data_IF_561450086313
#
_entry.id   IF_561450086313
#
_cell.length_a   1.000
_cell.length_b   1.000
_cell.length_c   1.000
_cell.angle_alpha   90.00
_cell.angle_beta   90.00
_cell.angle_gamma   90.00
#
_symmetry.space_group_name_H-M   'P 1'
#
loop_
_entity.id
_entity.type
_entity.pdbx_description
1 polymer ?
#
# COMPACT_ATOMS: atom_id res chain seq x y z
N UNK A 1 -23.99 -31.93 1.60
CA UNK A 1 -23.04 -31.15 2.25
C UNK A 1 -22.33 -30.43 0.89
N UNK A 2 -23.16 -29.05 1.60
CA UNK A 2 -22.81 -27.76 0.94
C UNK A 2 -21.72 -26.66 1.46
N UNK A 3 -20.67 -27.15 0.81
CA UNK A 3 -20.03 -26.08 1.13
C UNK A 3 -20.14 -25.29 0.32
N UNK A 4 -19.88 -24.49 1.49
CA UNK A 4 -20.71 -22.82 1.23
C UNK A 4 -19.48 -22.36 0.26
N UNK A 5 -20.22 -21.00 -0.47
CA UNK A 5 -19.82 -20.38 -1.11
C UNK A 5 -19.21 -19.07 -0.63
N UNK A 6 -18.59 -19.33 0.58
CA UNK A 6 -18.31 -17.91 1.21
C UNK A 6 -16.46 -17.25 0.90
N UNK A 7 -16.42 -17.99 -0.47
CA UNK A 7 -14.68 -17.56 -0.68
C UNK A 7 -14.55 -16.57 -1.66
N UNK A 8 -15.71 -16.20 -2.27
CA UNK A 8 -15.33 -15.44 -3.86
C UNK A 8 -15.21 -13.83 -2.99
N UNK A 9 -15.53 -12.98 -2.13
CA UNK A 9 -15.65 -11.83 -1.74
C UNK A 9 -15.00 -11.79 -0.14
N UNK A 10 -13.43 -12.39 0.36
CA UNK A 10 -13.43 -11.78 1.44
C UNK A 10 -13.69 -10.21 2.16
N UNK A 11 -14.89 -10.13 2.98
CA UNK A 11 -15.15 -9.02 3.42
C UNK A 11 -13.63 -8.92 4.92
N UNK A 12 -13.21 -7.99 4.69
CA UNK A 12 -11.72 -8.27 5.63
C UNK A 12 -12.03 -6.92 6.87
N UNK A 13 -12.93 -5.97 6.62
CA UNK A 13 -13.46 -5.02 7.68
C UNK A 13 -14.72 -4.30 7.58
N UNK A 14 -15.26 -3.61 8.30
CA UNK A 14 -16.64 -3.24 8.63
C UNK A 14 -16.31 -1.59 9.31
N UNK A 15 -16.82 -0.42 8.58
CA UNK A 15 -16.44 0.80 9.09
C UNK A 15 -17.32 1.12 10.23
N UNK A 16 -16.66 1.22 11.25
CA UNK A 16 -16.99 2.44 12.19
C UNK A 16 -17.28 3.37 12.96
N UNK A 17 -16.14 3.97 11.89
CA UNK A 17 -16.74 5.73 12.04
C UNK A 17 -16.06 6.47 11.05
N UNK A 18 -16.93 7.19 10.58
CA UNK A 18 -16.38 8.24 9.39
C UNK A 18 -16.64 9.67 9.92
N UNK A 19 -15.39 10.56 8.95
CA UNK A 19 -15.59 12.07 9.51
C UNK A 19 -15.18 12.59 7.90
N UNK A 20 -15.70 13.49 7.42
CA UNK A 20 -14.98 13.88 6.11
C UNK A 20 -14.87 13.52 4.71
N UNK A 21 -14.38 13.60 4.13
CA UNK A 21 -14.41 12.99 2.87
C UNK A 21 -13.39 11.89 3.07
N UNK A 22 -14.08 10.56 2.77
CA UNK A 22 -13.57 9.36 2.80
C UNK A 22 -14.08 8.24 1.71
N UNK A 23 -13.53 7.01 1.05
CA UNK A 23 -14.42 6.06 0.12
C UNK A 23 -13.02 5.24 0.23
N UNK A 24 -13.15 3.90 -1.01
CA UNK A 24 -12.34 3.18 -1.60
C UNK A 24 -12.36 3.25 -2.84
N UNK A 25 -11.17 2.86 -4.08
CA UNK A 25 -11.94 2.46 -5.02
C UNK A 25 -11.57 0.50 -5.24
N UNK A 26 -12.69 -0.04 -5.78
CA UNK A 26 -12.95 -1.00 -5.53
C UNK A 26 -12.67 -1.81 -6.73
N UNK A 27 -12.59 -2.70 -7.26
CA UNK A 27 -12.19 -3.45 -8.85
C UNK A 27 -12.08 -2.15 -9.88
N UNK A 28 -11.79 -1.35 -9.61
CA UNK A 28 -11.02 0.23 -10.80
C UNK A 28 -12.31 1.20 -9.90
N UNK A 29 -13.39 0.79 -9.82
CA UNK A 29 -14.51 2.17 -9.34
C UNK A 29 -14.42 2.44 -7.74
N UNK A 30 -14.69 3.76 -7.98
CA UNK A 30 -14.52 4.88 -6.75
C UNK A 30 -15.95 4.32 -5.97
N UNK A 31 -15.62 4.10 -4.61
CA UNK A 31 -17.47 3.68 -3.76
C UNK A 31 -17.15 4.29 -2.42
N UNK A 32 -18.22 5.01 -2.13
CA UNK A 32 -18.41 6.36 -1.38
C UNK A 32 -18.58 5.18 -0.06
N UNK A 33 -17.91 5.60 1.46
CA UNK A 33 -18.54 4.69 2.41
C UNK A 33 -18.95 5.08 3.38
N UNK A 34 -20.25 4.41 3.88
CA UNK A 34 -20.91 4.96 4.62
C UNK A 34 -21.06 3.85 6.10
N UNK A 35 -21.69 4.32 7.29
CA UNK A 35 -21.11 3.43 8.91
C UNK A 35 -21.89 1.37 8.26
N UNK A 36 -21.49 1.25 8.86
CA UNK A 36 -21.23 -0.53 8.57
C UNK A 36 -21.36 -1.11 7.34
N UNK A 37 -20.88 -0.30 6.80
CA UNK A 37 -20.00 -0.82 5.38
C UNK A 37 -19.27 -1.74 5.37
N UNK A 38 -19.21 -2.28 4.34
CA UNK A 38 -17.99 -3.39 3.95
C UNK A 38 -16.66 -3.17 3.51
N UNK A 39 -15.19 -3.37 3.91
CA UNK A 39 -14.01 -2.94 3.22
C UNK A 39 -14.18 -4.91 2.78
N UNK A 40 -13.48 -4.96 1.60
CA UNK A 40 -12.90 -6.10 1.23
C UNK A 40 -11.77 -5.86 0.68
N UNK A 41 -11.17 -7.15 1.03
CA UNK A 41 -9.92 -7.48 0.37
C UNK A 41 -9.23 -7.04 -0.94
N UNK A 42 -7.84 -5.69 -0.95
CA UNK A 42 -7.57 -5.27 -2.14
C UNK A 42 -8.48 -4.00 -2.22
N UNK A 43 -9.65 -3.59 -1.53
CA UNK A 43 -10.08 -2.07 -1.47
C UNK A 43 -8.73 -0.87 -1.23
N UNK A 44 -8.55 -0.02 -2.00
CA UNK A 44 -7.65 0.35 -2.22
C UNK A 44 -8.62 2.39 -1.05
N UNK A 45 -8.13 2.27 0.05
CA UNK A 45 -8.57 3.31 1.07
C UNK A 45 -8.00 4.76 0.55
N UNK A 46 -8.94 5.45 0.32
CA UNK A 46 -8.60 7.21 0.21
C UNK A 46 -9.16 7.78 1.45
N UNK A 47 -8.65 8.42 2.03
CA UNK A 47 -9.04 9.35 3.20
C UNK A 47 -8.02 11.11 3.04
N UNK A 48 -9.59 11.79 2.62
CA UNK A 48 -8.96 13.40 2.61
C UNK A 48 -8.55 14.27 3.15
N UNK A 49 -8.47 15.05 3.10
CA UNK A 49 -8.24 16.67 4.42
C UNK A 49 -9.21 16.30 5.29
N UNK A 50 -8.56 16.63 6.67
CA UNK A 50 -9.49 16.73 7.72
C UNK A 50 -10.47 15.96 7.86
N UNK A 51 -10.30 14.14 7.32
CA UNK A 51 -10.98 13.47 7.46
C UNK A 51 -10.59 11.95 8.54
N UNK A 52 -11.14 11.31 8.54
CA UNK A 52 -11.00 10.12 9.07
C UNK A 52 -11.66 8.68 9.15
N UNK A 53 -11.07 7.91 9.07
CA UNK A 53 -12.09 6.15 9.13
C UNK A 53 -11.39 5.35 9.85
N UNK A 54 -12.76 4.90 10.85
CA UNK A 54 -12.31 3.74 11.63
C UNK A 54 -12.93 2.38 11.13
N UNK A 55 -12.03 1.60 11.14
CA UNK A 55 -12.79 0.64 10.56
C UNK A 55 -12.23 -0.56 12.00
N UNK A 56 -12.80 -2.00 11.82
CA UNK A 56 -12.14 -3.08 12.49
C UNK A 56 -12.69 -3.98 11.67
N UNK A 57 -11.10 -4.92 11.85
CA UNK A 57 -11.03 -6.05 11.02
C UNK A 57 -11.65 -7.11 11.52
N UNK A 58 -12.23 -7.89 10.45
CA UNK A 58 -13.05 -9.03 11.38
C UNK A 58 -12.15 -10.15 11.95
N UNK A 59 -12.55 -10.81 12.90
CA UNK A 59 -11.76 -12.20 13.10
C UNK A 59 -11.54 -13.26 12.67
N UNK A 60 -11.48 -13.00 11.16
CA UNK A 60 -10.83 -13.89 10.10
C UNK A 60 -9.72 -14.37 10.26
N UNK A 61 -9.45 -15.88 10.88
CA UNK A 61 -8.74 -16.80 10.82
C UNK A 61 -7.45 -16.31 11.86
N UNK A 62 -7.94 -15.87 13.61
CA UNK A 62 -7.21 -15.58 14.09
C UNK A 62 -6.31 -14.15 14.67
N UNK A 63 -7.06 -13.03 13.51
CA UNK A 63 -6.28 -11.51 13.44
C UNK A 63 -7.60 -10.36 13.67
N UNK A 64 -7.84 -9.76 15.03
CA UNK A 64 -8.48 -9.01 15.11
C UNK A 64 -7.94 -7.88 15.23
N UNK A 65 -8.33 -6.74 14.41
CA UNK A 65 -7.45 -5.16 15.12
C UNK A 65 -8.71 -4.09 14.80
N UNK A 66 -8.77 -2.78 15.57
CA UNK A 66 -9.13 -1.56 14.91
C UNK A 66 -8.11 -0.88 14.55
N UNK A 67 -8.11 -0.03 13.33
CA UNK A 67 -7.90 0.81 12.20
C UNK A 67 -8.23 1.97 12.55
N UNK A 68 -7.40 3.24 12.54
CA UNK A 68 -7.87 4.59 12.76
C UNK A 68 -7.23 5.07 11.74
N UNK A 69 -7.82 5.54 10.52
CA UNK A 69 -6.47 6.09 9.46
C UNK A 69 -6.78 7.77 9.55
N UNK A 70 -6.09 8.52 9.57
CA UNK A 70 -6.34 9.82 9.32
C UNK A 70 -5.91 10.89 8.21
N UNK A 71 -6.29 11.95 8.31
CA UNK A 71 -6.05 12.89 7.24
C UNK A 71 -5.00 12.49 6.00
N UNK A 72 -5.35 12.31 4.58
CA UNK A 72 -4.31 12.51 3.46
C UNK A 72 -3.97 10.64 3.85
N UNK A 73 -4.50 9.78 3.81
CA UNK A 73 -4.22 8.66 3.76
C UNK A 73 -4.44 7.85 2.83
N UNK A 74 -3.60 7.54 1.64
CA UNK A 74 -3.61 6.71 0.67
C UNK A 74 -3.22 5.08 1.25
N UNK A 75 -3.83 3.98 1.08
CA UNK A 75 -3.70 2.58 1.78
C UNK A 75 -4.68 1.60 0.87
N UNK A 76 -3.61 0.43 1.27
CA UNK A 76 -4.70 -0.89 0.58
C UNK A 76 -4.48 -2.04 1.30
N UNK A 77 -5.48 -2.87 2.42
CA UNK A 77 -5.44 -3.74 3.15
C UNK A 77 -5.76 -5.11 2.08
N UNK A 78 -4.82 -6.16 2.57
CA UNK A 78 -4.69 -7.39 1.88
C UNK A 78 -4.30 -8.12 3.06
N UNK A 79 -5.27 -9.53 2.95
CA UNK A 79 -4.82 -11.05 3.18
C UNK A 79 -3.81 -11.58 2.53
N UNK A 80 -2.92 -12.36 3.14
CA UNK A 80 -2.34 -13.27 2.65
C UNK A 80 -2.84 -14.91 3.35
N UNK A 81 -3.40 -15.40 3.12
CA UNK A 81 -3.85 -17.05 3.80
C UNK A 81 -2.64 -18.26 3.14
N UNK A 82 -2.03 -18.60 4.02
CA UNK A 82 -1.38 -20.19 3.74
C UNK A 82 -2.05 -20.87 5.01
N UNK A 83 -2.34 -22.25 4.42
CA UNK A 83 -3.12 -22.62 4.85
C UNK A 83 -3.73 -22.80 6.28
N UNK A 84 -2.91 -22.70 7.45
CA UNK A 84 -3.41 -22.00 8.80
C UNK A 84 -2.31 -21.02 9.66
N UNK A 85 -1.94 -20.02 8.73
CA UNK A 85 -1.22 -19.00 8.67
C UNK A 85 -1.96 -17.56 8.06
N UNK A 86 -2.02 -16.21 9.06
CA UNK A 86 -2.50 -15.77 8.12
C UNK A 86 -1.80 -14.31 8.48
N UNK A 87 -1.56 -13.70 7.50
CA UNK A 87 -0.98 -12.54 7.29
C UNK A 87 -1.84 -11.13 6.83
N UNK A 88 -2.65 -10.42 8.05
CA UNK A 88 -3.15 -8.81 7.77
C UNK A 88 -2.33 -7.93 7.49
N UNK A 89 -2.27 -7.35 5.42
CA UNK A 89 -1.13 -6.84 5.16
C UNK A 89 -1.78 -5.13 4.83
N UNK A 90 -1.28 -4.16 5.71
CA UNK A 90 -1.65 -3.18 5.13
C UNK A 90 -0.33 -2.39 4.21
N UNK A 91 -0.61 -1.91 2.80
CA UNK A 91 0.17 -1.18 2.13
C UNK A 91 -0.08 0.11 2.45
N UNK A 92 0.64 0.96 2.82
CA UNK A 92 0.90 2.07 3.41
C UNK A 92 1.43 3.09 2.45
N UNK A 93 1.05 3.74 1.50
CA UNK A 93 1.46 4.32 0.75
C UNK A 93 2.03 6.40 0.83
N UNK A 94 0.79 6.58 1.79
CA UNK A 94 0.85 8.10 2.50
C UNK A 94 0.18 8.01 3.48
N UNK A 95 0.36 9.03 5.05
CA UNK A 95 -0.69 9.11 5.57
C UNK A 95 -0.23 8.46 7.09
N UNK A 96 -1.71 8.47 7.76
CA UNK A 96 -1.17 7.61 9.18
C UNK A 96 -2.23 6.56 9.53
N UNK A 97 -2.04 5.93 10.43
CA UNK A 97 -3.32 5.41 11.25
C UNK A 97 -2.47 4.58 12.27
N UNK A 98 -3.39 4.68 13.05
CA UNK A 98 -3.39 4.03 14.48
C UNK A 98 -3.72 2.38 14.33
N UNK A 99 -2.69 1.48 14.62
CA UNK A 99 -3.41 -0.01 15.06
C UNK A 99 -3.23 -0.41 16.79
N UNK A 100 -4.73 -0.94 16.75
CA UNK A 100 -4.84 -2.00 17.93
C UNK A 100 -5.30 -3.26 17.50
N UNK A 101 -4.54 -3.61 18.19
CA UNK A 101 -4.14 -5.35 17.52
C UNK A 101 -4.37 -6.09 18.75
N UNK A 102 -6.13 -6.40 18.81
CA UNK A 102 -6.90 -7.58 19.98
C UNK A 102 -6.44 -8.57 20.02
N UNK A 103 -6.01 -9.39 18.92
CA UNK A 103 -5.97 -10.70 18.76
C UNK A 103 -4.71 -11.13 17.70
N UNK A 104 -4.11 -12.31 17.95
CA UNK A 104 -3.31 -12.70 16.62
C UNK A 104 -3.30 -13.97 17.34
N UNK A 105 -3.66 -15.22 16.39
CA UNK A 105 -3.23 -16.82 16.88
C UNK A 105 -1.72 -16.99 16.47
N UNK A 106 -1.14 -17.93 17.31
CA UNK A 106 0.35 -18.41 17.19
C UNK A 106 0.75 -18.28 15.28
N UNK A 107 1.95 -18.01 14.67
CA UNK A 107 1.70 -17.90 13.64
C UNK A 107 1.39 -17.28 12.64
N UNK A 108 0.23 -16.71 12.76
CA UNK A 108 -0.32 -15.16 12.49
C UNK A 108 0.46 -14.01 12.54
N UNK A 109 0.38 -12.82 11.62
CA UNK A 109 0.63 -11.60 11.84
C UNK A 109 0.23 -10.59 11.05
N UNK A 110 0.38 -9.10 12.08
CA UNK A 110 0.37 -8.04 11.15
C UNK A 110 1.03 -7.16 10.33
N UNK A 111 1.04 -7.21 9.32
CA UNK A 111 2.03 -6.56 9.00
C UNK A 111 2.02 -4.85 8.26
N UNK A 112 2.41 -3.94 8.27
CA UNK A 112 2.47 -2.74 7.45
C UNK A 112 3.73 -2.61 6.79
N UNK A 113 3.57 -2.83 5.67
CA UNK A 113 4.47 -2.44 4.26
C UNK A 113 4.80 -1.05 4.10
N UNK A 114 5.86 0.12 4.21
CA UNK A 114 6.15 0.95 4.04
C UNK A 114 7.04 1.22 2.96
N UNK A 115 6.89 1.76 1.96
CA UNK A 115 8.75 2.16 1.02
C UNK A 115 9.51 0.66 0.66
N UNK A 116 9.13 -0.66 0.88
CA UNK A 116 9.54 -1.90 1.03
C UNK A 116 10.12 -2.17 2.28
N UNK A 117 9.79 -1.36 3.36
CA UNK A 117 9.94 -1.66 4.50
C UNK A 117 8.83 -2.49 5.60
N UNK A 118 9.12 -3.51 6.39
CA UNK A 118 8.30 -3.93 6.80
C UNK A 118 8.04 -3.73 8.56
N UNK A 119 7.04 -3.73 8.96
CA UNK A 119 6.67 -3.36 10.33
C UNK A 119 5.82 -4.61 10.49
N UNK A 120 6.34 -5.61 11.56
CA UNK A 120 5.28 -7.11 11.94
C UNK A 120 4.71 -7.02 13.36
N UNK A 121 3.77 -7.14 13.56
CA UNK A 121 3.05 -7.21 14.51
C UNK A 121 2.73 -8.98 14.87
N UNK A 122 3.33 -9.87 15.68
CA UNK A 122 3.00 -11.08 16.07
C UNK A 122 2.64 -11.32 17.47
N UNK A 123 2.00 -10.56 17.70
CA UNK A 123 1.24 -10.43 19.61
C UNK A 123 -0.03 -9.38 19.48
N UNK A 124 -0.26 -9.12 20.11
CA UNK A 124 -1.27 -8.11 20.57
C UNK A 124 -0.63 -6.81 20.61
N UNK A 125 -1.00 -5.90 20.14
CA UNK A 125 0.28 -4.77 20.36
C UNK A 125 -0.97 -3.90 19.81
N UNK A 126 -0.26 -2.65 20.27
CA UNK A 126 -0.82 -1.06 19.64
C UNK A 126 0.06 -0.04 19.48
N UNK A 127 0.12 0.79 18.18
CA UNK A 127 1.42 1.77 17.31
C UNK A 127 0.41 2.52 17.16
N UNK A 128 1.06 3.51 16.69
CA UNK A 128 1.35 4.65 15.24
C UNK A 128 2.20 4.58 14.59
N UNK A 129 1.63 4.77 13.33
CA UNK A 129 2.46 4.51 12.25
C UNK A 129 2.16 5.65 11.35
N UNK A 130 3.30 6.52 10.82
CA UNK A 130 3.20 7.89 9.81
C UNK A 130 4.04 7.49 9.27
N UNK A 131 3.96 7.73 7.88
CA UNK A 131 4.58 7.89 6.41
C UNK A 131 4.28 9.07 5.23
N UNK A 132 5.39 9.83 6.10
CA UNK A 132 5.56 11.27 5.38
C UNK A 132 5.50 11.54 4.08
N UNK A 133 6.10 12.36 3.65
CA UNK A 133 6.83 13.20 2.49
C UNK A 133 8.28 12.14 2.07
N UNK A 134 8.71 12.47 1.31
CA UNK A 134 10.12 12.18 0.89
C UNK A 134 10.70 10.46 1.48
N UNK A 135 9.85 9.05 1.88
CA UNK A 135 10.11 8.17 2.39
C UNK A 135 10.56 8.05 3.78
N UNK A 136 10.32 9.14 4.37
CA UNK A 136 10.09 9.12 5.91
C UNK A 136 9.33 8.57 6.64
N UNK A 137 9.67 7.82 7.51
CA UNK A 137 8.15 7.11 8.12
C UNK A 137 8.83 6.96 10.10
N UNK A 138 7.65 7.16 10.57
CA UNK A 138 7.60 7.63 11.65
C UNK A 138 6.95 5.84 12.65
N UNK A 139 7.32 4.83 13.64
CA UNK A 139 6.48 4.26 14.08
C UNK A 139 6.54 4.07 15.72
N UNK A 140 5.12 4.32 16.40
CA UNK A 140 5.68 4.38 17.78
C UNK A 140 4.47 3.28 18.27
N UNK A 141 5.61 2.79 18.86
CA UNK A 141 4.96 1.34 19.73
C UNK A 141 4.08 1.86 21.81
N UNK A 142 3.18 1.73 21.54
CA UNK A 142 2.48 1.99 22.70
C UNK A 142 2.55 0.34 23.36
N UNK A 143 1.95 -0.41 23.07
CA UNK A 143 1.70 -1.71 23.87
C UNK A 143 2.06 -2.83 22.75
N UNK A 144 2.87 -3.94 23.66
CA UNK A 144 3.49 -5.12 23.02
C UNK A 144 4.73 -4.65 22.13
N UNK A 145 4.75 -5.27 21.15
CA UNK A 145 6.42 -5.31 20.02
C UNK A 145 5.77 -5.05 18.74
N UNK A 146 6.62 -4.49 18.28
CA UNK A 146 6.71 -4.43 16.22
C UNK A 146 8.15 -4.72 16.06
N UNK A 147 7.73 -5.58 15.21
CA UNK A 147 9.44 -6.06 14.11
C UNK A 147 9.69 -5.67 13.07
N UNK A 148 10.40 -4.29 13.21
CA UNK A 148 10.60 -4.18 11.83
C UNK A 148 11.86 -4.59 10.88
N UNK A 149 12.10 -4.59 9.98
CA UNK A 149 12.79 -5.54 8.55
C UNK A 149 13.06 -4.49 7.61
N UNK A 150 14.08 -4.04 7.60
CA UNK A 150 14.60 -3.32 6.68
C UNK A 150 15.25 -4.02 4.98
N UNK A 151 15.73 -2.94 4.55
CA UNK A 151 15.93 -3.60 2.78
C UNK A 151 16.91 -4.55 2.66
N UNK A 152 18.05 -4.54 4.19
CA UNK A 152 18.94 -5.20 3.94
C UNK A 152 18.69 -6.38 4.93
N UNK A 153 17.20 -7.32 5.16
CA UNK A 153 16.77 -8.00 5.92
C UNK A 153 17.61 -8.14 7.33
N UNK A 154 17.84 -6.82 7.75
CA UNK A 154 18.12 -6.13 9.19
C UNK A 154 16.91 -6.43 10.13
N UNK A 155 16.63 -7.27 11.59
CA UNK A 155 15.83 -7.35 12.22
C UNK A 155 15.88 -6.28 13.45
N UNK A 156 15.34 -5.06 13.61
CA UNK A 156 14.59 -4.29 14.88
C UNK A 156 13.52 -4.75 15.61
N UNK A 157 13.98 -5.28 17.17
CA UNK A 157 12.59 -5.23 17.59
C UNK A 157 11.79 -3.66 18.61
N UNK A 158 11.14 -3.29 18.34
CA UNK A 158 10.68 -2.00 18.70
C UNK A 158 9.45 -2.20 20.19
N UNK A 159 9.84 -2.24 21.09
CA UNK A 159 9.10 -2.16 22.40
C UNK A 159 8.35 -1.00 22.78
N UNK A 160 7.65 -1.20 23.71
CA UNK A 160 6.45 0.36 24.24
C UNK A 160 7.40 1.61 24.85
N UNK A 161 7.16 2.48 24.58
CA UNK A 161 7.76 3.62 25.06
C UNK A 161 8.91 4.11 24.07
N UNK A 162 9.24 3.18 22.68
CA UNK A 162 10.10 3.26 22.04
C UNK A 162 9.37 3.81 20.73
N UNK A 163 10.63 4.91 19.42
CA UNK A 163 9.75 5.54 18.04
C UNK A 163 10.79 5.03 17.01
N UNK A 164 10.56 4.54 16.13
CA UNK A 164 11.81 4.23 15.21
C UNK A 164 10.94 5.23 13.84
N UNK A 165 12.24 6.09 14.11
CA UNK A 165 12.12 7.78 12.48
C UNK A 165 13.49 6.66 11.96
N UNK A 166 12.80 6.89 10.57
CA UNK A 166 13.39 6.76 9.44
C UNK A 166 12.82 7.83 8.41
N UNK A 167 14.21 8.78 8.46
CA UNK A 167 14.65 9.95 7.85
C UNK A 167 16.18 9.99 7.26
N UNK A 168 15.06 10.32 6.03
CA UNK A 168 16.71 10.60 4.65
C UNK A 168 17.57 9.49 4.89
N UNK A 169 16.74 8.02 4.94
CA UNK A 169 17.38 6.43 4.91
C UNK A 169 18.17 6.50 6.18
N UNK A 170 18.26 6.96 6.98
CA UNK A 170 18.89 7.09 8.16
C UNK A 170 17.67 5.85 9.28
N UNK A 171 17.75 5.60 10.16
CA UNK A 171 17.08 5.26 11.46
C UNK A 171 17.57 5.95 12.75
N UNK A 172 16.76 6.34 13.42
CA UNK A 172 17.11 6.57 14.96
C UNK A 172 16.09 5.90 15.37
N UNK A 173 16.18 5.58 16.82
CA UNK A 173 15.72 4.54 17.89
C UNK A 173 15.10 5.81 18.81
N UNK A 174 14.22 6.35 19.30
CA UNK A 174 13.90 6.93 20.53
C UNK A 174 13.02 6.40 21.67
N UNK A 175 13.58 6.67 22.68
CA UNK A 175 12.59 6.62 23.45
C UNK A 175 11.68 7.39 23.96
N UNK A 176 10.45 7.42 24.25
CA UNK A 176 9.33 8.37 24.06
C UNK A 176 8.18 7.95 25.33
N UNK A 177 8.29 8.76 26.22
CA UNK A 177 7.09 8.42 27.33
C UNK A 177 5.98 9.37 26.51
N UNK A 178 4.63 8.18 26.95
CA UNK A 178 2.77 8.32 26.68
C UNK A 178 2.63 9.72 26.39
N UNK A 179 3.13 10.57 27.55
CA UNK A 179 2.82 12.76 27.62
C UNK A 179 3.49 12.62 26.53
N UNK A 180 4.62 12.62 25.99
CA UNK A 180 5.58 13.49 25.00
C UNK A 180 4.84 12.94 23.51
N UNK A 181 3.98 11.70 23.29
CA UNK A 181 4.26 11.17 22.22
C UNK A 181 3.71 12.52 21.38
N UNK A 182 2.58 12.86 21.39
CA UNK A 182 1.88 13.55 20.96
C UNK A 182 2.73 15.06 20.03
N UNK A 183 3.29 15.78 21.34
CA UNK A 183 4.92 16.62 20.96
C UNK A 183 5.69 15.74 19.91
N UNK A 184 6.16 14.67 19.85
CA UNK A 184 7.05 13.90 19.12
C UNK A 184 6.20 13.53 17.60
N UNK A 185 5.26 13.37 17.19
CA UNK A 185 4.49 13.04 16.29
C UNK A 185 4.62 14.30 15.63
N UNK A 186 4.04 15.66 16.46
CA UNK A 186 3.91 17.02 15.91
C UNK A 186 5.25 18.10 15.28
N UNK A 187 6.55 17.08 16.20
CA UNK A 187 7.42 17.73 15.95
C UNK A 187 8.66 16.47 14.89
N UNK A 188 7.89 15.68 14.11
CA UNK A 188 8.28 14.71 13.37
C UNK A 188 7.81 15.80 11.78
N UNK A 189 6.75 15.60 12.22
CA UNK A 189 5.32 15.98 11.09
C UNK A 189 6.60 17.79 10.53
N UNK A 190 6.46 18.57 11.57
CA UNK A 190 7.27 19.64 11.53
C UNK A 190 8.61 19.98 10.78
N UNK A 191 9.81 18.43 11.11
CA UNK A 191 10.88 18.36 10.67
C UNK A 191 10.99 17.77 9.30
N UNK A 192 9.97 16.94 9.05
CA UNK A 192 9.19 16.69 7.51
C UNK A 192 9.31 17.45 7.04
N UNK A 193 8.41 18.36 6.96
CA UNK A 193 7.75 19.71 6.53
C UNK A 193 9.10 20.61 6.32
N UNK A 194 9.39 20.85 7.23
CA UNK A 194 10.99 21.67 7.21
C UNK A 194 12.16 21.27 6.16
N UNK A 195 12.21 19.63 6.17
CA UNK A 195 13.15 19.49 5.13
C UNK A 195 12.71 19.46 3.87
N UNK A 196 11.24 19.05 3.81
CA UNK A 196 10.60 19.15 2.04
C UNK A 196 11.07 20.35 1.93
N UNK A 197 10.09 21.61 2.58
CA UNK A 197 10.64 23.02 2.25
C UNK A 197 11.68 23.62 1.66
N UNK A 198 12.73 22.60 2.22
CA UNK A 198 14.11 23.15 2.12
C UNK A 198 14.76 22.46 1.09
N UNK A 199 14.17 21.64 0.03
CA UNK A 199 14.81 21.19 -0.47
C UNK A 199 15.37 22.07 -2.03
N UNK A 200 16.41 21.69 -1.96
CA UNK A 200 16.89 22.51 -3.34
C UNK A 200 16.85 22.29 -4.81
N UNK A 201 16.75 22.86 -5.48
CA UNK A 201 16.31 23.22 -6.36
C UNK A 201 17.05 21.92 -7.47
N UNK A 202 18.31 21.53 -7.74
CA UNK A 202 19.39 19.71 -7.87
C UNK A 202 18.69 18.77 -7.34
N UNK A 203 17.68 18.71 -6.06
CA UNK A 203 17.41 17.90 -5.36
C UNK A 203 16.14 17.54 -5.96
N UNK A 204 15.19 18.44 -5.98
CA UNK A 204 14.14 18.39 -7.26
C UNK A 204 14.04 17.77 -8.47
N UNK A 205 14.99 18.93 -9.06
CA UNK A 205 15.41 17.52 -10.72
C UNK A 205 15.74 16.37 -10.86
N UNK A 206 16.72 16.32 -9.53
CA UNK A 206 16.82 14.66 -9.72
C UNK A 206 16.38 13.74 -9.57
N UNK A 207 15.02 13.86 -8.54
CA UNK A 207 14.17 13.48 -8.15
C UNK A 207 13.06 13.38 -9.27
N UNK A 208 12.58 14.52 -9.93
CA UNK A 208 11.31 14.34 -10.39
C UNK A 208 12.51 13.44 -12.27
N UNK A 209 13.39 13.50 -12.26
CA UNK A 209 14.01 12.42 -13.32
C UNK A 209 13.87 11.21 -12.96
N UNK A 210 13.82 11.09 -12.00
CA UNK A 210 14.17 9.28 -11.12
C UNK A 210 12.48 9.24 -11.21
N UNK A 211 11.61 9.83 -10.85
CA UNK A 211 10.35 9.54 -11.24
C UNK A 211 9.63 8.84 -12.45
N UNK A 212 10.16 10.38 -13.12
CA UNK A 212 9.94 9.93 -14.89
C UNK A 212 10.41 8.35 -15.34
N UNK A 213 11.76 7.98 -15.04
CA UNK A 213 12.06 6.66 -14.98
C UNK A 213 10.93 5.87 -14.55
N UNK A 214 10.75 5.65 -13.62
CA UNK A 214 9.87 4.77 -12.82
C UNK A 214 8.29 4.72 -13.52
N UNK A 215 8.02 6.13 -14.29
CA UNK A 215 6.60 6.34 -14.92
C UNK A 215 6.57 5.44 -16.32
N UNK A 216 8.18 5.81 -16.61
CA UNK A 216 8.32 5.29 -18.18
C UNK A 216 8.66 3.26 -18.24
N UNK A 217 8.98 2.55 -17.26
CA UNK A 217 9.31 1.31 -16.75
C UNK A 217 8.21 0.47 -16.01
N UNK A 218 6.90 1.48 -15.46
CA UNK A 218 5.76 0.83 -14.98
C UNK A 218 4.65 0.99 -16.63
N UNK A 219 4.69 1.67 -16.94
CA UNK A 219 3.96 2.04 -18.11
C UNK A 219 4.75 0.92 -19.43
N UNK A 220 5.64 0.94 -19.76
CA UNK A 220 6.23 -0.33 -20.71
C UNK A 220 5.64 -1.69 -20.07
N UNK A 221 6.08 -2.00 -18.87
CA UNK A 221 5.57 -3.40 -18.41
C UNK A 221 3.93 -3.24 -18.75
N UNK A 222 2.73 -2.49 -18.05
CA UNK A 222 1.87 -2.09 -18.32
C UNK A 222 1.27 -1.85 -19.51
N UNK A 223 1.55 -1.24 -20.20
CA UNK A 223 1.15 -1.80 -21.43
C UNK A 223 1.85 -2.92 -22.50
N UNK A 224 2.65 -3.54 -22.33
CA UNK A 224 2.92 -5.06 -22.95
C UNK A 224 1.91 -6.13 -22.03
N UNK A 225 1.85 -5.66 -21.20
CA UNK A 225 0.63 -6.72 -20.54
C UNK A 225 -0.96 -6.64 -21.08
N UNK A 226 -0.97 -4.84 -21.14
CA UNK A 226 -2.53 -4.63 -21.77
C UNK A 226 -2.29 -5.00 -23.38
N UNK A 227 -1.37 -5.07 -24.00
CA UNK A 227 -1.56 -5.18 -25.57
C UNK A 227 -1.35 -6.54 -25.64
N UNK A 228 -1.15 -7.75 -24.83
CA UNK A 228 -1.01 -9.30 -24.65
C UNK A 228 -2.67 -9.80 -24.51
N UNK A 229 -2.95 -10.12 -25.81
CA UNK A 229 -4.36 -10.42 -26.15
C UNK A 229 -5.30 -11.91 -24.91
N UNK A 230 -3.60 -12.86 -24.63
CA UNK A 230 -4.14 -13.99 -23.73
C UNK A 230 -4.53 -12.80 -22.62
N UNK A 231 -3.60 -11.88 -21.87
CA UNK A 231 -3.52 -10.92 -21.00
C UNK A 231 -4.62 -10.51 -20.41
N UNK A 232 -5.30 -10.15 -21.51
CA UNK A 232 -6.53 -9.00 -21.89
C UNK A 232 -7.83 -10.88 -21.43
N UNK A 233 -8.08 -11.89 -22.45
CA UNK A 233 -8.72 -12.81 -22.61
C UNK A 233 -8.97 -12.96 -21.22
N UNK A 234 -7.99 -13.45 -20.13
CA UNK A 234 -7.76 -13.76 -19.16
C UNK A 234 -8.36 -12.93 -18.21
N UNK A 235 -7.71 -11.75 -17.87
CA UNK A 235 -8.55 -10.42 -17.40
C UNK A 235 -10.23 -10.60 -17.40
N UNK A 236 -10.31 -10.27 -18.59
CA UNK A 236 -11.69 -10.17 -19.00
C UNK A 236 -12.76 -11.26 -18.54
N UNK A 237 -12.25 -12.73 -18.56
CA UNK A 237 -12.82 -13.91 -18.19
C UNK A 237 -12.99 -13.85 -16.25
N UNK A 238 -12.06 -13.55 -16.13
CA UNK A 238 -11.92 -13.37 -14.15
C UNK A 238 -12.59 -12.46 -13.52
N UNK A 239 -12.89 -10.99 -14.22
CA UNK A 239 -13.83 -10.33 -13.97
C UNK A 239 -15.15 -10.29 -13.77
N UNK A 240 -15.43 -11.10 -14.82
CA UNK A 240 -17.16 -11.41 -15.02
C UNK A 240 -17.45 -12.73 -13.93
N UNK A 241 -16.36 -13.35 -14.40
CA UNK A 241 -16.28 -14.59 -13.07
C UNK A 241 -16.63 -14.05 -11.41
N UNK A 242 -15.60 -13.15 -11.08
CA UNK A 242 -16.21 -12.45 -9.93
C UNK A 242 -17.21 -12.12 -9.93
N UNK A 243 -17.72 -11.26 -10.82
CA UNK A 243 -19.46 -10.57 -10.91
C UNK A 243 -19.88 -11.07 -10.67
N UNK A 244 -19.96 -12.22 -10.89
CA UNK A 244 -20.83 -13.58 -10.57
C UNK A 244 -20.43 -14.32 -9.57
N UNK A 245 -19.86 -14.10 -8.60
CA UNK A 245 -19.23 -15.03 -7.69
C UNK A 245 -18.77 -16.39 -8.04
N UNK A 246 -18.34 -16.91 -9.24
CA UNK A 246 -17.45 -18.02 -9.83
C UNK A 246 -16.18 -18.02 -9.93
N UNK A 247 -15.52 -19.17 -10.08
CA UNK A 247 -14.02 -19.02 -10.09
C UNK A 247 -13.86 -19.54 -11.31
N UNK A 248 -14.42 -20.26 -12.57
CA UNK A 248 -14.25 -20.68 -13.39
C UNK A 248 -13.80 -22.70 -13.52
N UNK A 249 -13.59 -22.69 -14.50
CA UNK A 249 -12.56 -24.17 -14.30
C UNK A 249 -11.60 -24.26 -14.06
N UNK A 250 -11.38 -25.75 -13.23
CA UNK A 250 -10.17 -25.36 -12.92
C UNK A 250 -8.83 -25.72 -13.48
N UNK A 251 -8.96 -26.33 -14.91
CA UNK A 251 -7.84 -26.57 -15.94
C UNK A 251 -7.42 -25.34 -16.37
N UNK A 252 -8.40 -24.61 -16.26
CA UNK A 252 -8.11 -23.34 -17.11
C UNK A 252 -7.61 -22.35 -16.33
N UNK A 253 -7.96 -23.00 -14.66
CA UNK A 253 -7.57 -21.82 -13.47
C UNK A 253 -5.99 -21.89 -13.67
N UNK A 254 -5.11 -22.98 -13.62
CA UNK A 254 -4.23 -23.34 -13.43
C UNK A 254 -3.51 -23.16 -14.80
N UNK A 255 -3.76 -23.03 -15.54
CA UNK A 255 -3.14 -22.97 -17.02
C UNK A 255 -3.15 -21.18 -17.07
N UNK A 256 -4.16 -20.37 -16.58
CA UNK A 256 -3.83 -19.63 -16.54
C UNK A 256 -2.87 -18.34 -15.64
N UNK A 257 -3.31 -18.90 -14.27
CA UNK A 257 -2.48 -18.73 -13.00
C UNK A 257 -0.96 -18.80 -13.73
N UNK A 258 0.05 -20.22 -13.94
CA UNK A 258 1.19 -20.38 -14.63
C UNK A 258 1.58 -19.31 -15.51
N UNK A 259 0.23 -18.66 -16.22
CA UNK A 259 0.73 -17.75 -17.82
C UNK A 259 1.47 -16.87 -17.21
N UNK A 260 0.63 -16.21 -16.16
CA UNK A 260 0.68 -14.96 -15.63
C UNK A 260 1.23 -15.09 -14.30
N UNK A 261 2.49 -15.73 -13.87
CA UNK A 261 3.15 -16.32 -12.71
C UNK A 261 4.61 -15.71 -13.29
N UNK A 262 5.24 -14.69 -12.56
CA UNK A 262 5.93 -13.66 -12.95
C UNK A 262 5.47 -12.40 -13.38
N UNK A 263 5.07 -12.42 -14.54
CA UNK A 263 4.53 -11.33 -15.11
C UNK A 263 3.77 -9.94 -14.05
N UNK A 264 2.84 -10.57 -13.54
CA UNK A 264 1.67 -9.61 -12.47
C UNK A 264 2.99 -9.77 -11.15
N UNK A 265 3.64 -10.79 -11.07
CA UNK A 265 4.66 -9.77 -10.15
C UNK A 265 5.11 -8.69 -10.18
N UNK A 266 5.96 -8.46 -11.64
CA UNK A 266 7.13 -7.81 -12.14
C UNK A 266 6.02 -6.38 -11.76
N UNK A 267 4.75 -6.36 -12.21
CA UNK A 267 4.00 -5.16 -12.84
C UNK A 267 3.58 -4.55 -10.96
N UNK A 268 3.36 -5.73 -10.54
CA UNK A 268 3.09 -5.14 -9.18
C UNK A 268 4.31 -4.50 -8.27
N UNK A 269 5.18 -4.86 -8.60
CA UNK A 269 6.88 -4.64 -7.71
C UNK A 269 7.24 -2.89 -8.44
N UNK A 270 6.85 -3.04 -9.88
CA UNK A 270 6.87 -1.41 -10.60
C UNK A 270 5.61 -0.59 -9.89
N UNK A 271 4.84 -1.22 -9.68
CA UNK A 271 3.55 -0.41 -9.51
C UNK A 271 3.81 0.15 -7.33
N UNK A 272 3.96 -0.69 -7.15
CA UNK A 272 4.42 -0.42 -5.67
C UNK A 272 5.60 0.73 -5.50
N UNK A 273 6.68 0.50 -6.31
CA UNK A 273 7.67 1.72 -6.44
C UNK A 273 6.85 3.16 -7.00
N UNK A 274 6.64 2.75 -8.06
CA UNK A 274 6.12 4.45 -8.26
C UNK A 274 5.04 4.45 -7.50
N UNK A 275 3.89 4.40 -7.12
CA UNK A 275 2.53 4.30 -5.96
C UNK A 275 3.70 5.02 -5.00
N UNK A 276 4.67 4.61 -3.96
CA UNK A 276 5.18 4.67 -2.82
C UNK A 276 5.70 6.71 -3.59
N UNK A 277 6.13 7.37 -4.39
CA UNK A 277 6.59 8.04 -5.15
C UNK A 277 5.80 9.17 -5.82
N UNK A 278 4.64 8.75 -6.56
CA UNK A 278 3.46 9.30 -7.06
C UNK A 278 3.01 10.66 -6.20
N UNK A 279 2.57 10.05 -4.57
CA UNK A 279 2.07 11.02 -3.93
C UNK A 279 2.89 11.80 -3.26
N UNK A 280 4.02 11.74 -3.19
CA UNK A 280 5.21 12.18 -3.24
C UNK A 280 5.30 13.58 -4.19
N UNK A 281 5.44 13.49 -5.68
CA UNK A 281 5.11 14.28 -6.70
C UNK A 281 3.77 15.48 -6.44
N UNK A 282 2.96 14.67 -5.82
CA UNK A 282 1.35 15.48 -5.67
C UNK A 282 1.64 16.68 -4.74
N UNK A 283 2.85 16.24 -3.25
CA UNK A 283 2.78 17.21 -2.55
C UNK A 283 4.28 18.00 -3.22
N UNK A 284 4.94 18.05 -3.74
CA UNK A 284 5.48 18.49 -4.72
C UNK A 284 4.51 19.73 -5.60
N UNK A 285 3.88 19.06 -6.26
CA UNK A 285 2.54 20.12 -6.75
C UNK A 285 1.87 21.48 -5.88
N UNK A 286 1.80 20.47 -4.79
CA UNK A 286 0.67 21.54 -3.93
C UNK A 286 1.98 22.35 -3.63
N UNK A 287 2.78 22.01 -2.99
CA UNK A 287 3.37 23.28 -1.75
C UNK A 287 4.77 23.96 -2.95
N UNK A 288 5.23 23.60 -4.12
CA UNK A 288 6.07 23.99 -5.33
C UNK A 288 5.87 24.89 -6.09
N UNK A 289 4.49 24.63 -6.56
CA UNK A 289 3.83 24.77 -8.06
C UNK A 289 4.10 26.48 -8.06
N UNK A 290 4.14 27.76 -6.64
CA UNK A 290 4.63 28.94 -7.19
C UNK A 290 6.17 28.96 -7.27
N UNK A 291 6.57 28.18 -6.68
CA UNK A 291 8.42 27.97 -6.97
C UNK A 291 9.05 28.18 -8.05
N UNK A 292 7.93 26.97 -8.91
CA UNK A 292 8.55 26.59 -10.70
C UNK A 292 8.33 27.44 -11.61
N UNK A 293 6.72 28.31 -11.21
CA UNK A 293 6.28 29.20 -11.89
C UNK A 293 7.35 30.22 -11.90
N UNK A 294 7.74 30.44 -10.91
CA UNK A 294 8.89 31.68 -11.12
C UNK A 294 10.38 31.51 -11.18
N UNK A 295 10.73 30.47 -11.03
CA UNK A 295 11.86 30.02 -11.10
C UNK A 295 12.67 29.14 -12.40
N UNK A 296 11.84 28.81 -13.26
CA UNK A 296 12.22 27.82 -13.96
C UNK A 296 11.82 28.46 -15.46
N UNK A 297 12.77 28.48 -16.40
CA UNK A 297 12.75 28.94 -17.58
C UNK A 297 11.43 27.82 -18.55
N UNK A 298 10.70 28.94 -19.29
CA UNK A 298 9.88 28.12 -20.17
C UNK A 298 9.56 26.92 -20.69
N UNK A 299 11.02 26.48 -20.85
CA UNK A 299 11.69 25.44 -21.93
C UNK A 299 12.42 24.30 -21.39
N UNK A 300 11.90 24.30 -19.82
CA UNK A 300 12.41 23.12 -18.71
C UNK A 300 11.76 21.92 -18.85
N UNK A 301 12.75 20.82 -19.34
CA UNK A 301 12.23 19.50 -19.57
C UNK A 301 11.26 19.16 -17.90
N UNK A 302 11.58 19.81 -17.08
CA UNK A 302 10.83 19.09 -15.54
C UNK A 302 9.49 20.44 -15.66
N UNK A 303 9.72 21.60 -16.22
CA UNK A 303 8.03 21.96 -16.11
C UNK A 303 7.20 21.75 -17.43
N UNK A 304 7.42 20.76 -18.52
CA UNK A 304 6.95 20.23 -19.55
C UNK A 304 6.12 18.53 -18.92
N UNK A 305 7.33 18.17 -17.67
CA UNK A 305 6.92 16.61 -16.97
C UNK A 305 6.02 17.08 -15.82
N UNK A 306 6.18 18.09 -15.33
CA UNK A 306 5.18 18.70 -14.62
C UNK A 306 3.65 18.95 -14.79
N UNK A 307 3.28 19.81 -16.23
CA UNK A 307 2.50 19.73 -17.08
C UNK A 307 1.52 18.50 -17.49
N UNK A 308 2.99 17.38 -17.90
CA UNK A 308 2.06 16.07 -18.42
C UNK A 308 1.62 15.66 -17.59
N UNK A 309 1.99 15.66 -15.90
CA UNK A 309 1.96 14.91 -14.80
C UNK A 309 0.66 15.27 -14.33
N UNK A 310 0.25 17.01 -14.09
CA UNK A 310 -0.83 16.96 -13.82
C UNK A 310 -1.93 16.88 -14.83
N UNK A 311 -1.83 16.76 -16.54
CA UNK A 311 -2.82 16.30 -17.04
C UNK A 311 -2.75 14.75 -17.08
N UNK A 312 -2.07 14.00 -16.72
CA UNK A 312 -1.95 12.35 -17.14
C UNK A 312 -2.08 11.66 -15.61
N UNK A 313 -2.27 12.50 -14.25
CA UNK A 313 -2.41 11.85 -13.42
C UNK A 313 -3.61 11.29 -13.22
N UNK A 314 -4.79 11.05 -13.57
CA UNK A 314 -5.75 10.48 -13.14
C UNK A 314 -5.54 8.79 -14.10
N UNK A 315 -5.64 9.30 -15.29
CA UNK A 315 -4.72 8.02 -16.14
C UNK A 315 -3.95 7.00 -15.55
N UNK A 316 -2.61 7.57 -14.46
CA UNK A 316 -1.74 6.39 -13.78
C UNK A 316 -2.38 6.23 -13.08
N UNK A 317 -3.25 6.78 -12.18
CA UNK A 317 -3.78 6.34 -11.37
C UNK A 317 -4.94 5.32 -11.26
N UNK A 318 -5.65 5.33 -12.39
CA UNK A 318 -6.61 4.46 -13.28
C UNK A 318 -5.38 3.11 -13.65
N UNK A 319 -4.37 3.30 -14.09
CA UNK A 319 -3.37 1.82 -14.07
C UNK A 319 -3.00 1.67 -13.05
N UNK A 320 -2.80 2.14 -12.15
CA UNK A 320 -2.56 1.39 -10.35
C UNK A 320 -3.99 0.53 -10.10
N UNK A 321 -5.03 1.20 -10.09
CA UNK A 321 -6.04 0.50 -10.08
C UNK A 321 -6.48 -1.01 -10.44
N UNK A 322 -6.44 -0.81 -11.89
CA UNK A 322 -6.33 -1.86 -12.61
C UNK A 322 -5.20 -3.38 -12.25
N UNK A 323 -4.54 -2.05 -11.76
CA UNK A 323 -2.89 -3.26 -11.63
C UNK A 323 -3.17 -3.80 -10.47
N UNK A 324 -3.69 -3.74 -9.29
CA UNK A 324 -4.56 -3.55 -7.97
C UNK A 324 -5.19 -5.12 -8.11
N UNK A 325 -6.35 -4.68 -8.95
CA UNK A 325 -7.55 -5.44 -9.16
C UNK A 325 -6.26 -6.83 -9.94
N UNK A 326 -5.96 -6.43 -10.58
CA UNK A 326 -5.46 -7.99 -11.66
C UNK A 326 -4.70 -8.51 -10.40
N UNK A 327 -4.03 -8.27 -9.69
CA UNK A 327 -3.11 -9.22 -8.73
C UNK A 327 -4.26 -9.64 -8.08
N UNK A 328 -5.04 -9.36 -7.70
CA UNK A 328 -6.56 -9.23 -6.36
C UNK A 328 -7.17 -10.35 -7.46
N UNK A 329 -7.24 -10.54 -8.64
CA UNK A 329 -8.08 -11.52 -9.45
C UNK A 329 -6.82 -13.14 -9.64
N UNK A 330 -5.74 -12.79 -9.68
CA UNK A 330 -4.23 -13.45 -9.79
C UNK A 330 -4.17 -14.39 -8.65
N UNK A 331 -4.25 -13.42 -7.57
CA UNK A 331 -4.23 -14.55 -5.86
C UNK A 331 -5.04 -14.91 -5.27
N UNK A 332 -6.20 -14.95 -5.88
CA UNK A 332 -7.23 -15.33 -5.63
C UNK A 332 -7.26 -16.84 -6.19
N UNK A 333 -7.06 -16.87 -7.16
CA UNK A 333 -6.90 -18.25 -7.78
C UNK A 333 -5.64 -19.41 -7.93
N UNK A 334 -4.34 -18.14 -7.37
CA UNK A 334 -3.36 -19.03 -7.11
C UNK A 334 -3.02 -20.02 -5.68
N UNK A 335 -3.78 -19.18 -4.72
CA UNK A 335 -4.36 -19.23 -3.25
C UNK A 335 -5.02 -20.67 -3.38
N UNK A 336 -6.05 -21.08 -3.77
CA UNK A 336 -6.42 -22.40 -4.36
C UNK A 336 -5.62 -23.32 -3.84
N UNK A 337 -5.71 -24.32 -3.39
CA UNK A 337 -4.70 -25.71 -3.04
C UNK A 337 -3.97 -26.47 -3.92
N UNK A 338 -4.14 -25.86 -5.40
CA UNK A 338 -2.85 -26.10 -6.72
C UNK A 338 -2.07 -25.48 -6.69
N UNK A 339 -1.24 -24.08 -6.06
CA UNK A 339 -0.42 -23.62 -6.65
C UNK A 339 0.30 -23.04 -4.66
N UNK A 340 0.23 -24.28 -3.79
CA UNK A 340 0.88 -23.90 -2.46
C UNK A 340 2.75 -23.25 -2.87
N UNK A 341 3.20 -23.08 -3.08
CA UNK A 341 4.61 -22.38 -3.58
C UNK A 341 4.61 -21.18 -4.37
N UNK A 342 3.80 -20.55 -4.73
CA UNK A 342 3.85 -18.89 -4.58
C UNK A 342 3.37 -18.31 -3.20
N UNK A 343 4.13 -18.36 -2.46
CA UNK A 343 4.44 -17.61 -1.15
C UNK A 343 4.77 -16.01 -1.71
N UNK A 344 3.67 -15.17 -0.95
CA UNK A 344 3.40 -13.72 -1.32
C UNK A 344 5.52 -13.41 -0.90
N UNK A 345 5.92 -14.15 -0.67
CA UNK A 345 7.17 -13.63 0.00
C UNK A 345 8.60 -13.68 -1.15
N UNK A 346 7.98 -14.78 -1.99
CA UNK A 346 8.44 -15.12 -3.75
C UNK A 346 8.47 -13.55 -4.08
N UNK A 347 7.33 -12.91 -4.33
CA UNK A 347 7.19 -11.83 -4.73
C UNK A 347 8.16 -10.70 -4.41
N UNK A 348 9.01 -10.88 -2.96
CA UNK A 348 9.54 -10.12 -2.12
C UNK A 348 11.06 -10.56 -2.59
N UNK A 349 11.19 -11.98 -2.88
CA UNK A 349 12.15 -12.54 -3.36
C UNK A 349 13.03 -12.96 -4.31
N UNK A 350 12.24 -12.63 -5.35
CA UNK A 350 12.32 -11.90 -6.90
C UNK A 350 13.24 -10.58 -7.17
N UNK A 351 12.58 -9.72 -5.53
CA UNK A 351 13.39 -8.48 -5.61
C UNK A 351 15.29 -8.59 -5.79
N UNK A 352 15.45 -9.48 -4.87
CA UNK A 352 16.81 -9.60 -3.93
C UNK A 352 17.95 -10.27 -4.66
N UNK A 353 17.47 -10.97 -6.02
CA UNK A 353 18.00 -11.67 -6.98
C UNK A 353 18.69 -10.55 -8.07
N UNK A 354 18.17 -9.31 -8.52
CA UNK A 354 18.54 -8.65 -9.36
C UNK A 354 18.91 -7.54 -8.98
N UNK A 355 19.65 -7.50 -8.27
CA UNK A 355 20.78 -5.99 -7.90
C UNK A 355 22.38 -6.54 -8.04
#
# INVERSE_FOLDING_TARGET
MLLSNRALFSQVAVVKEIEGKVGVVRNTFPVKLDLDDEIFEYDFIEVGENSKLKINLYEINGISADLIFYSNTNSFVFYSSLKDLQDAKIYLFRGSFDAVIHNIVKGSSFSVIINNNLFKAENTSKFYVNSDYFNNYFINVYKGSVRYIDKTETEYLIFPNNSLLLFNGNSFLHKVNEGTLKGVNQNFIRMAKDNFMSLNKGFLYFFILKYTEDILRFNSMYNYLMKDFKFNSIYSKWSLEDKNYKLGNRVDMIKNVNYLKGRIGVLFNNFVDLANRFYFVDDVFKYFSTFFDKSITVNSPVLKFLKDYKANKNVLKNKFFKTIHSLKMYLRRSNDDITSNLNVNELYLLRSKEF
#
